data_IF_966297613942
#
_entry.id   IF_966297613942
#
_cell.length_a   1.000
_cell.length_b   1.000
_cell.length_c   1.000
_cell.angle_alpha   90.00
_cell.angle_beta   90.00
_cell.angle_gamma   90.00
#
_symmetry.space_group_name_H-M   'P 1'
#
loop_
_entity.id
_entity.type
_entity.pdbx_description
1 polymer ?
#
# COMPACT_ATOMS: atom_id res chain seq x y z
N UNK A 1 75.41 -6.84 47.87
CA UNK A 1 75.01 -5.76 45.94
C UNK A 1 73.57 -5.53 46.59
N UNK A 2 72.92 -3.89 45.85
CA UNK A 2 71.95 -3.98 46.44
C UNK A 2 71.51 -3.82 45.40
N UNK A 3 69.87 -4.64 45.12
CA UNK A 3 69.06 -4.56 43.85
C UNK A 3 68.50 -3.35 43.57
N UNK A 4 68.67 -2.47 42.55
CA UNK A 4 68.47 -0.87 42.32
C UNK A 4 66.79 -1.58 42.12
N UNK A 5 66.06 -0.30 42.89
CA UNK A 5 64.68 0.33 42.47
C UNK A 5 63.81 0.65 41.16
N UNK A 6 64.51 0.37 40.43
CA UNK A 6 64.31 0.51 38.81
C UNK A 6 63.90 -0.69 37.95
N UNK A 7 63.68 -1.76 37.97
CA UNK A 7 63.11 -2.64 37.36
C UNK A 7 61.64 -2.88 37.56
N UNK A 8 60.87 -2.57 38.57
CA UNK A 8 59.85 -2.66 38.69
C UNK A 8 58.48 -1.27 38.80
N UNK A 9 58.88 -0.67 37.77
CA UNK A 9 57.96 -0.11 37.47
C UNK A 9 57.42 -0.14 35.44
N UNK A 10 58.24 -0.81 35.45
CA UNK A 10 57.84 -1.92 33.71
C UNK A 10 57.10 -2.36 33.59
N UNK A 11 56.74 -3.14 34.82
CA UNK A 11 55.78 -4.51 34.41
C UNK A 11 54.14 -4.44 34.22
N UNK A 12 53.87 -2.91 35.30
CA UNK A 12 52.66 -2.60 35.54
C UNK A 12 51.92 -1.68 34.89
N UNK A 13 52.32 -1.17 33.58
CA UNK A 13 51.92 -0.74 32.66
C UNK A 13 51.44 -1.20 31.21
N UNK A 14 51.51 -2.49 31.10
CA UNK A 14 51.11 -3.07 30.03
C UNK A 14 49.33 -3.97 30.11
N UNK A 15 49.26 -4.23 31.59
CA UNK A 15 48.19 -5.05 31.86
C UNK A 15 46.60 -4.19 31.71
N UNK A 16 46.77 -2.83 31.51
CA UNK A 16 45.72 -2.42 31.70
C UNK A 16 45.24 -1.50 30.49
N UNK A 17 46.05 -2.10 29.23
CA UNK A 17 45.59 -1.59 27.78
C UNK A 17 44.32 -2.27 27.28
N UNK A 18 44.10 -3.50 27.49
CA UNK A 18 43.22 -4.45 27.27
C UNK A 18 41.99 -5.22 27.79
N UNK A 19 41.61 -4.08 28.67
CA UNK A 19 40.16 -3.98 29.08
C UNK A 19 39.38 -3.19 28.83
N UNK A 20 39.39 -2.00 27.91
CA UNK A 20 38.81 -1.57 27.55
C UNK A 20 38.26 -1.39 25.60
N UNK A 21 38.53 -2.40 25.29
CA UNK A 21 38.07 -3.15 23.83
C UNK A 21 36.68 -3.52 23.67
N UNK A 22 36.38 -3.87 24.77
CA UNK A 22 35.16 -5.09 25.25
C UNK A 22 33.51 -4.42 25.41
N UNK A 23 33.48 -3.23 24.77
CA UNK A 23 32.44 -2.25 24.91
C UNK A 23 31.80 -1.47 23.44
N UNK A 24 32.88 -1.72 22.55
CA UNK A 24 32.55 -1.13 21.08
C UNK A 24 31.40 -3.04 20.35
N UNK A 25 30.34 -3.03 20.80
CA UNK A 25 29.71 -3.95 19.94
C UNK A 25 29.36 -2.88 18.86
N UNK A 26 30.11 -3.27 17.51
CA UNK A 26 30.20 -3.15 16.23
C UNK A 26 28.45 -3.51 16.17
N UNK A 27 27.79 -2.69 15.54
CA UNK A 27 26.44 -2.77 14.74
C UNK A 27 27.23 -3.32 13.45
N UNK A 28 27.42 -4.76 13.57
CA UNK A 28 28.14 -5.13 12.03
C UNK A 28 27.52 -4.81 11.13
N UNK A 29 27.87 -5.03 9.83
CA UNK A 29 26.98 -4.94 8.98
C UNK A 29 26.54 -6.54 8.60
N UNK A 30 25.05 -6.40 8.94
CA UNK A 30 24.68 -8.37 8.81
C UNK A 30 25.58 -8.76 7.86
N UNK A 31 26.11 -10.20 8.22
CA UNK A 31 26.92 -10.57 7.69
C UNK A 31 25.97 -11.51 6.27
N UNK A 32 25.71 -10.60 5.30
CA UNK A 32 24.97 -11.43 4.04
C UNK A 32 24.84 -12.59 3.85
N UNK A 33 25.61 -13.41 4.68
CA UNK A 33 25.71 -14.81 4.23
C UNK A 33 25.21 -15.66 5.86
N UNK A 34 25.23 -14.97 6.71
CA UNK A 34 24.64 -15.57 7.93
C UNK A 34 23.40 -16.22 7.43
N UNK A 35 22.82 -17.78 7.40
CA UNK A 35 22.18 -17.96 7.31
C UNK A 35 21.19 -17.45 9.13
N UNK A 36 20.69 -17.36 8.59
CA UNK A 36 19.14 -17.12 9.66
C UNK A 36 18.81 -18.76 10.30
N UNK A 37 18.73 -18.79 11.23
CA UNK A 37 18.10 -19.92 12.13
C UNK A 37 16.43 -19.82 12.22
N UNK A 38 16.22 -18.95 11.76
CA UNK A 38 14.35 -18.70 11.71
C UNK A 38 13.97 -20.56 10.40
N UNK A 39 12.77 -20.61 11.36
CA UNK A 39 12.37 -21.47 10.57
C UNK A 39 10.48 -21.66 10.73
N UNK A 40 9.66 -22.00 9.50
CA UNK A 40 8.20 -21.55 9.47
C UNK A 40 7.94 -21.27 8.24
N UNK A 41 6.73 -20.99 8.91
CA UNK A 41 5.67 -20.75 7.77
C UNK A 41 4.79 -19.61 8.10
N UNK A 42 4.97 -18.40 7.40
CA UNK A 42 4.53 -16.98 8.32
C UNK A 42 3.33 -16.61 6.52
N UNK A 43 1.69 -16.95 6.88
CA UNK A 43 0.64 -16.28 6.13
C UNK A 43 0.37 -15.19 6.16
N UNK A 44 0.43 -14.35 5.28
CA UNK A 44 -0.98 -13.00 4.95
C UNK A 44 -1.49 -12.88 4.05
N UNK A 45 -2.70 -12.11 4.43
CA UNK A 45 -3.47 -11.66 3.74
C UNK A 45 -3.92 -10.25 3.25
N UNK A 46 -4.93 -9.60 2.36
CA UNK A 46 -4.98 -8.34 2.53
C UNK A 46 -5.35 -7.40 1.18
N UNK A 47 -4.66 -6.17 1.51
CA UNK A 47 -4.85 -4.96 0.46
C UNK A 47 -3.67 -5.77 -0.59
N UNK A 48 -4.42 -5.35 -2.16
CA UNK A 48 -3.81 -5.61 -3.20
C UNK A 48 -3.19 -4.46 -3.82
N UNK A 49 -3.53 -3.62 -3.20
CA UNK A 49 -2.51 -2.36 -3.33
C UNK A 49 -0.91 -2.49 -2.48
N UNK A 50 -0.76 -3.49 -2.12
CA UNK A 50 0.37 -3.95 -0.96
C UNK A 50 1.33 -5.28 -1.57
N UNK A 51 0.73 -5.72 -2.83
CA UNK A 51 0.91 -7.01 -4.06
C UNK A 51 2.48 -6.86 -3.95
N UNK A 52 3.21 -5.60 -4.95
CA UNK A 52 3.98 -6.02 -5.46
C UNK A 52 5.37 -5.68 -4.22
N UNK A 53 4.39 -4.43 -3.19
CA UNK A 53 5.87 -4.48 -2.03
C UNK A 53 5.89 -5.66 -1.17
N UNK A 54 4.57 -6.50 -0.89
CA UNK A 54 4.68 -7.63 0.01
C UNK A 54 5.55 -8.86 -1.01
N UNK A 55 5.56 -8.85 -2.08
CA UNK A 55 6.28 -9.45 -2.95
C UNK A 55 7.70 -9.47 -2.96
N UNK A 56 7.93 -8.49 -2.92
CA UNK A 56 9.37 -7.89 -2.74
C UNK A 56 10.28 -7.92 -1.54
N UNK A 57 9.27 -7.67 -0.43
CA UNK A 57 9.93 -8.31 0.99
C UNK A 57 10.16 -9.59 0.88
N UNK A 58 8.80 -10.68 0.59
CA UNK A 58 9.24 -11.58 0.67
C UNK A 58 10.00 -12.46 0.20
N UNK A 59 10.69 -12.22 -0.93
CA UNK A 59 11.55 -12.70 -1.73
C UNK A 59 12.59 -12.13 -1.13
N UNK A 60 13.07 -10.94 -0.94
CA UNK A 60 14.22 -10.85 -0.19
C UNK A 60 14.31 -11.39 1.18
N UNK A 61 13.44 -11.45 2.34
CA UNK A 61 12.97 -12.20 3.17
C UNK A 61 13.50 -13.75 2.92
N UNK A 62 13.04 -14.27 2.20
CA UNK A 62 12.74 -15.99 2.26
C UNK A 62 14.57 -16.09 1.38
N UNK A 63 15.35 -15.08 0.53
CA UNK A 63 16.50 -15.10 0.34
C UNK A 63 17.32 -15.61 1.25
N UNK A 64 17.50 -14.91 2.47
CA UNK A 64 17.93 -14.89 3.75
C UNK A 64 18.00 -15.59 4.50
N UNK A 65 16.52 -16.61 4.55
CA UNK A 65 16.08 -17.43 6.02
C UNK A 65 15.83 -18.30 4.59
N UNK A 66 16.43 -19.08 4.13
CA UNK A 66 16.16 -20.64 3.38
C UNK A 66 15.19 -21.43 4.29
N UNK A 67 14.47 -21.40 5.30
CA UNK A 67 14.20 -21.92 5.87
C UNK A 67 12.47 -21.34 6.42
N UNK A 68 12.34 -20.54 6.60
CA UNK A 68 11.35 -19.47 6.41
C UNK A 68 10.62 -19.43 5.12
N UNK A 69 8.83 -19.75 5.01
CA UNK A 69 8.50 -19.17 3.89
C UNK A 69 7.32 -18.09 4.61
N UNK A 70 6.82 -17.29 3.57
CA UNK A 70 6.15 -16.16 3.72
C UNK A 70 5.38 -16.49 2.59
N UNK A 71 4.07 -16.09 2.57
CA UNK A 71 2.86 -16.39 1.35
C UNK A 71 1.93 -14.97 1.62
N UNK A 72 2.07 -14.55 0.74
CA UNK A 72 1.06 -13.06 0.59
C UNK A 72 -0.61 -13.78 0.29
N UNK A 73 -1.80 -13.37 -0.12
CA UNK A 73 -2.77 -13.40 -0.56
C UNK A 73 -3.07 -11.93 -0.62
N UNK A 74 -3.50 -12.00 -1.89
CA UNK A 74 -4.38 -10.58 -2.17
C UNK A 74 -6.20 -10.95 -1.69
N UNK A 75 -6.86 -9.92 -2.28
CA UNK A 75 -8.14 -10.23 -1.86
C UNK A 75 -9.06 -9.09 -1.08
N UNK A 76 -8.21 -7.64 -0.92
CA UNK A 76 -8.93 -6.30 -0.13
C UNK A 76 -8.62 -6.42 0.94
N UNK A 77 -8.79 -4.88 1.77
CA UNK A 77 -8.53 -4.95 3.02
C UNK A 77 -9.11 -5.01 3.95
N UNK A 78 -10.58 -5.28 3.27
CA UNK A 78 -11.60 -5.92 4.37
C UNK A 78 -11.43 -7.22 4.63
N UNK A 79 -10.49 -8.31 3.35
CA UNK A 79 -11.13 -9.45 3.81
C UNK A 79 -9.60 -10.08 4.08
N UNK A 80 -8.75 -9.32 4.45
CA UNK A 80 -7.30 -9.21 5.22
C UNK A 80 -7.86 -9.33 6.93
N UNK A 81 -8.15 -8.25 7.14
CA UNK A 81 -8.44 -8.02 8.38
C UNK A 81 -9.71 -9.28 9.10
N UNK A 82 -10.66 -9.56 8.26
CA UNK A 82 -11.21 -10.57 8.42
C UNK A 82 -10.35 -12.12 8.42
N UNK A 83 -9.78 -12.69 7.52
CA UNK A 83 -8.63 -13.60 7.91
C UNK A 83 -8.29 -13.41 9.46
N UNK A 84 -7.93 -12.44 9.31
CA UNK A 84 -6.93 -12.09 10.76
C UNK A 84 -7.66 -12.13 11.99
N UNK A 85 -8.75 -11.52 11.89
CA UNK A 85 -10.00 -11.97 13.58
C UNK A 85 -10.22 -13.04 12.96
N UNK A 86 -10.18 -14.03 12.31
CA UNK A 86 -10.45 -15.37 12.28
C UNK A 86 -9.04 -16.71 12.38
N UNK A 87 -8.21 -16.13 12.69
CA UNK A 87 -6.94 -16.57 12.75
C UNK A 87 -6.23 -17.54 11.56
N UNK A 88 -6.86 -17.02 10.61
CA UNK A 88 -6.55 -17.98 9.46
C UNK A 88 -5.43 -17.61 8.39
N UNK A 89 -4.61 -15.99 8.99
CA UNK A 89 -3.29 -15.71 9.14
C UNK A 89 -2.77 -15.26 9.71
N UNK A 90 -1.47 -14.60 9.84
CA UNK A 90 -0.70 -14.35 10.96
C UNK A 90 0.03 -12.95 10.84
N UNK A 91 -0.73 -12.35 9.51
CA UNK A 91 -0.55 -11.17 9.31
C UNK A 91 -1.50 -10.08 8.51
N UNK A 92 -2.85 -9.33 8.68
CA UNK A 92 -2.77 -8.33 7.05
C UNK A 92 -2.46 -7.13 6.97
N UNK A 93 -2.42 -7.46 5.35
CA UNK A 93 -1.91 -5.86 4.81
C UNK A 93 -3.67 -5.22 4.86
N UNK A 94 -3.38 -3.85 4.99
CA UNK A 94 -4.68 -2.92 5.01
C UNK A 94 -4.39 -1.30 4.31
N UNK A 95 -4.96 -0.84 3.45
CA UNK A 95 -5.18 0.80 3.68
C UNK A 95 -5.95 1.25 4.55
N UNK A 96 -6.45 0.54 5.25
CA UNK A 96 -7.59 1.46 6.51
C UNK A 96 -7.38 0.90 7.53
N UNK A 97 -7.29 1.57 8.59
CA UNK A 97 -6.94 0.89 10.33
C UNK A 97 -8.44 0.07 10.53
N UNK A 98 -7.71 -0.99 11.13
CA UNK A 98 -8.70 -1.96 12.03
C UNK A 98 -9.56 -1.11 13.07
N UNK A 99 -10.80 -2.00 12.65
CA UNK A 99 -11.76 -1.26 14.28
C UNK A 99 -11.72 -1.39 15.38
N UNK A 100 -11.87 -0.85 16.31
CA UNK A 100 -11.93 -1.20 17.32
C UNK A 100 -12.69 -3.15 17.90
N UNK A 101 -13.37 -2.97 17.36
CA UNK A 101 -14.46 -3.95 17.61
C UNK A 101 -13.41 -5.06 16.82
N UNK A 102 -12.77 -5.49 15.60
CA UNK A 102 -11.93 -6.33 14.98
C UNK A 102 -10.84 -6.51 16.00
N UNK A 103 -10.12 -5.37 16.31
CA UNK A 103 -8.93 -5.57 17.76
C UNK A 103 -9.15 -6.15 18.67
N UNK A 104 -10.16 -5.87 19.11
CA UNK A 104 -10.99 -6.52 20.50
C UNK A 104 -10.93 -8.11 20.50
N UNK A 105 -11.69 -8.66 19.23
CA UNK A 105 -12.03 -9.94 18.85
C UNK A 105 -10.78 -10.70 18.75
N UNK A 106 -9.95 -10.24 18.44
CA UNK A 106 -8.28 -10.99 18.85
C UNK A 106 -7.42 -10.59 19.92
N UNK A 107 -7.90 -10.37 21.01
CA UNK A 107 -7.81 -10.18 21.64
C UNK A 107 -6.35 -8.49 21.51
N UNK A 108 -6.11 -8.08 20.71
CA UNK A 108 -5.24 -7.23 20.05
C UNK A 108 -4.62 -7.04 19.24
N UNK A 109 -3.72 -6.18 18.36
CA UNK A 109 -3.25 -5.87 17.49
C UNK A 109 -2.37 -4.84 17.43
N UNK A 110 -1.23 -5.02 16.62
CA UNK A 110 -0.37 -3.89 16.65
C UNK A 110 0.04 -3.43 15.08
N UNK A 111 -0.60 -2.17 14.39
CA UNK A 111 -0.71 -1.25 13.00
C UNK A 111 0.57 -1.10 12.86
N UNK A 112 1.36 -1.07 12.04
CA UNK A 112 2.83 -0.60 11.57
C UNK A 112 2.36 0.23 10.12
N UNK A 113 2.27 1.29 10.03
CA UNK A 113 2.59 2.77 8.96
C UNK A 113 3.82 1.36 8.26
N UNK A 114 3.18 1.07 6.63
CA UNK A 114 5.07 0.85 6.15
C UNK A 114 5.16 1.79 5.05
N UNK A 115 4.22 2.20 4.36
CA UNK A 115 4.57 3.27 2.99
C UNK A 115 3.08 4.05 2.83
N UNK A 116 3.38 5.26 1.77
CA UNK A 116 2.00 5.65 1.64
C UNK A 116 2.26 5.22 0.30
N UNK A 117 1.27 4.92 -0.41
CA UNK A 117 0.91 4.89 -1.96
C UNK A 117 -0.11 6.25 -2.36
N UNK A 118 -0.05 6.82 -3.21
CA UNK A 118 -1.23 8.08 -3.65
C UNK A 118 -2.40 7.16 -4.78
N UNK A 119 -3.54 7.35 -4.62
CA UNK A 119 -4.79 6.84 -5.59
C UNK A 119 -4.52 7.63 -6.81
N UNK A 120 -4.18 7.03 -7.66
CA UNK A 120 -4.37 7.39 -9.30
C UNK A 120 -5.82 7.25 -9.68
N UNK A 121 -5.97 8.27 -10.70
CA UNK A 121 -7.71 7.69 -11.13
C UNK A 121 -7.15 7.69 -12.83
N UNK A 122 -7.57 6.51 -12.97
CA UNK A 122 -7.14 5.77 -14.19
C UNK A 122 -8.42 5.74 -15.21
N UNK A 123 -7.94 6.31 -16.30
CA UNK A 123 -9.02 5.91 -17.53
C UNK A 123 -8.38 5.39 -19.18
N UNK A 124 -9.42 5.11 -19.58
CA UNK A 124 -8.66 4.64 -21.00
C UNK A 124 -9.81 5.58 -21.96
N UNK A 125 -9.07 6.76 -22.28
CA UNK A 125 -9.52 7.89 -23.61
C UNK A 125 -8.19 7.93 -25.08
N UNK A 126 -9.60 7.69 -26.19
CA UNK A 126 -8.00 8.19 -27.09
C UNK A 126 -7.47 9.63 -27.53
N UNK A 127 -6.43 9.29 -27.28
CA UNK A 127 -5.49 10.75 -27.42
C UNK A 127 -4.80 11.26 -26.37
N UNK A 128 -5.56 10.45 -25.36
CA UNK A 128 -4.72 11.03 -23.83
C UNK A 128 -3.84 9.53 -23.63
N UNK A 129 -2.70 9.80 -23.66
CA UNK A 129 -1.31 8.92 -23.26
C UNK A 129 -0.14 9.78 -22.60
N UNK A 130 0.73 9.08 -22.01
CA UNK A 130 1.92 9.52 -21.60
C UNK A 130 1.75 10.54 -20.42
N UNK A 131 2.23 11.96 -21.45
CA UNK A 131 2.03 13.31 -20.89
C UNK A 131 0.70 13.84 -20.65
N UNK A 132 0.09 13.23 -22.05
CA UNK A 132 -1.02 14.23 -21.88
C UNK A 132 -2.25 13.75 -20.77
N UNK A 133 -2.50 14.61 -19.52
CA UNK A 133 -3.96 13.75 -19.26
C UNK A 133 -4.80 14.75 -18.68
N UNK A 134 -6.62 13.81 -18.38
CA UNK A 134 -7.55 14.94 -18.09
C UNK A 134 -7.80 15.72 -17.01
N UNK A 135 -7.17 16.62 -16.50
CA UNK A 135 -7.61 17.55 -15.37
C UNK A 135 -8.79 17.65 -14.92
N UNK A 136 -8.96 17.05 -13.65
CA UNK A 136 -10.34 17.44 -13.04
C UNK A 136 -9.85 18.12 -11.76
N UNK A 137 -10.97 19.01 -11.19
CA UNK A 137 -11.58 19.28 -9.57
C UNK A 137 -11.83 18.20 -9.08
N UNK A 138 -11.81 17.78 -7.60
CA UNK A 138 -12.41 17.07 -6.75
C UNK A 138 -14.16 17.16 -7.23
N UNK A 139 -14.51 17.91 -6.86
CA UNK A 139 -16.02 18.35 -7.34
C UNK A 139 -16.26 18.26 -8.99
N UNK A 140 -15.72 17.78 -9.51
CA UNK A 140 -15.70 17.45 -11.11
C UNK A 140 -15.68 16.12 -11.26
N UNK A 141 -14.54 15.25 -10.67
CA UNK A 141 -14.36 13.84 -10.49
C UNK A 141 -15.38 13.29 -9.74
N UNK A 142 -15.94 13.71 -8.83
CA UNK A 142 -17.59 12.97 -7.84
C UNK A 142 -18.51 13.22 -8.68
N UNK A 143 -18.98 14.66 -9.79
CA UNK A 143 -19.81 14.51 -10.50
C UNK A 143 -19.57 13.28 -11.33
N UNK A 144 -18.45 13.08 -12.29
CA UNK A 144 -17.84 11.80 -12.80
C UNK A 144 -18.04 10.54 -12.56
N UNK A 145 -17.46 9.96 -11.38
CA UNK A 145 -17.67 8.77 -10.57
C UNK A 145 -19.34 8.32 -10.14
N UNK A 146 -19.85 9.96 -9.45
CA UNK A 146 -21.34 9.78 -9.27
C UNK A 146 -22.28 9.39 -10.70
N UNK A 147 -22.21 9.45 -12.12
CA UNK A 147 -22.81 9.46 -13.14
C UNK A 147 -23.76 10.80 -13.26
N UNK A 148 -23.05 11.70 -12.77
CA UNK A 148 -23.98 13.51 -12.68
C UNK A 148 -23.25 14.01 -14.09
N UNK A 149 -22.10 13.59 -14.47
CA UNK A 149 -21.01 13.63 -16.14
C UNK A 149 -21.13 12.59 -16.39
N UNK A 150 -21.89 11.73 -17.38
CA UNK A 150 -21.77 11.00 -18.12
C UNK A 150 -20.98 11.08 -19.56
N UNK A 151 -20.32 12.16 -19.86
CA UNK A 151 -19.90 12.18 -21.27
C UNK A 151 -18.11 12.69 -20.80
N UNK A 152 -17.54 12.13 -21.91
CA UNK A 152 -16.12 13.15 -21.73
C UNK A 152 -15.64 14.89 -22.07
N UNK A 153 -16.82 14.50 -23.11
CA UNK A 153 -16.85 16.07 -23.81
C UNK A 153 -18.00 17.16 -23.01
N UNK A 154 -18.14 16.87 -21.59
CA UNK A 154 -19.16 17.53 -20.75
C UNK A 154 -18.67 19.21 -20.79
N UNK A 155 -19.33 19.85 -20.77
CA UNK A 155 -18.46 21.73 -20.62
C UNK A 155 -17.87 21.48 -19.38
N UNK A 156 -17.94 21.26 -17.99
CA UNK A 156 -17.36 21.07 -16.87
C UNK A 156 -16.07 20.40 -16.90
N UNK A 157 -15.67 19.30 -17.70
CA UNK A 157 -14.98 18.99 -18.30
C UNK A 157 -13.78 19.67 -19.28
N UNK A 158 -14.43 20.29 -20.57
CA UNK A 158 -14.21 20.99 -21.40
C UNK A 158 -13.08 22.77 -20.86
N UNK A 159 -14.20 22.79 -19.53
CA UNK A 159 -13.28 24.09 -19.27
C UNK A 159 -12.45 23.96 -18.37
N UNK A 160 -11.93 22.83 -17.58
CA UNK A 160 -10.58 22.80 -16.95
C UNK A 160 -9.61 22.08 -17.77
N UNK A 161 -10.01 22.17 -19.08
CA UNK A 161 -8.96 21.46 -20.23
C UNK A 161 -8.81 22.16 -21.31
N UNK A 162 -8.51 23.45 -21.29
CA UNK A 162 -8.41 24.13 -22.77
C UNK A 162 -7.72 23.36 -23.76
N UNK A 163 -8.16 23.56 -24.73
CA UNK A 163 -7.47 22.93 -26.20
C UNK A 163 -7.00 21.73 -25.84
N UNK A 164 -7.86 20.53 -24.92
CA UNK A 164 -7.74 19.25 -25.31
C UNK A 164 -8.96 18.82 -26.58
N UNK A 165 -8.78 17.91 -27.28
CA UNK A 165 -9.65 17.56 -27.73
C UNK A 165 -10.97 16.24 -27.00
N UNK A 166 -11.52 16.86 -26.07
CA UNK A 166 -12.42 15.60 -25.13
C UNK A 166 -13.32 15.44 -25.95
N UNK A 167 -13.18 13.86 -26.65
CA UNK A 167 -14.25 13.36 -26.95
C UNK A 167 -15.72 13.27 -27.10
N UNK A 168 -16.63 13.02 -27.55
CA UNK A 168 -18.41 12.71 -27.20
C UNK A 168 -18.06 11.22 -27.34
N UNK A 169 -17.81 11.25 -26.17
CA UNK A 169 -17.66 9.62 -26.01
C UNK A 169 -18.47 9.42 -24.25
N UNK A 170 -19.36 8.61 -24.08
CA UNK A 170 -19.68 8.14 -22.89
C UNK A 170 -18.91 8.04 -21.98
N UNK A 171 -19.06 8.19 -20.46
CA UNK A 171 -18.18 7.96 -19.49
C UNK A 171 -18.78 6.38 -19.04
N UNK A 172 -17.97 5.43 -18.57
CA UNK A 172 -18.10 4.06 -17.99
C UNK A 172 -17.21 3.81 -16.67
N UNK A 173 -17.94 4.35 -15.59
CA UNK A 173 -17.07 3.82 -14.68
C UNK A 173 -17.01 2.60 -13.95
N UNK A 174 -15.95 2.22 -13.52
CA UNK A 174 -15.30 1.26 -13.00
C UNK A 174 -15.57 1.20 -11.54
N UNK A 175 -16.31 0.48 -10.44
CA UNK A 175 -15.57 0.06 -9.21
C UNK A 175 -14.86 -0.85 -8.67
N UNK A 176 -14.86 -0.81 -7.47
CA UNK A 176 -14.03 -2.61 -7.17
C UNK A 176 -15.21 -3.29 -6.81
N UNK A 177 -14.82 -4.70 -6.90
CA UNK A 177 -15.71 -5.51 -6.50
C UNK A 177 -15.29 -6.18 -5.13
N UNK A 178 -14.17 -6.05 -4.48
CA UNK A 178 -13.62 -6.61 -3.23
C UNK A 178 -13.89 -5.55 -2.21
N UNK A 179 -13.96 -5.63 -1.56
CA UNK A 179 -13.87 -4.73 -0.11
C UNK A 179 -12.46 -3.80 0.12
N UNK A 180 -12.26 -2.82 -0.59
CA UNK A 180 -11.07 -2.16 -0.59
C UNK A 180 -10.81 -0.95 -0.07
N UNK A 181 -9.51 -0.80 0.81
CA UNK A 181 -9.03 0.35 1.55
C UNK A 181 -8.52 1.40 0.52
N UNK A 182 -8.50 0.89 -0.66
CA UNK A 182 -8.14 2.10 -1.78
C UNK A 182 -9.29 2.66 -2.22
N UNK A 183 -10.64 1.92 -2.28
CA UNK A 183 -12.00 2.65 -2.20
C UNK A 183 -12.30 3.08 -1.32
N UNK A 184 -12.41 3.05 0.53
CA UNK A 184 -12.78 3.97 1.44
C UNK A 184 -11.55 4.92 1.45
N UNK A 185 -10.35 4.75 1.08
CA UNK A 185 -9.58 6.24 0.84
C UNK A 185 -10.27 7.18 -0.06
N UNK A 186 -10.60 6.69 -1.35
CA UNK A 186 -11.05 7.70 -2.61
C UNK A 186 -12.61 7.94 -1.87
N UNK A 187 -13.22 7.50 -1.70
CA UNK A 187 -14.62 7.78 -1.10
C UNK A 187 -15.04 8.44 0.04
N UNK A 188 -14.05 8.44 1.01
CA UNK A 188 -13.22 9.35 1.83
C UNK A 188 -13.06 11.15 1.30
N UNK A 189 -12.53 10.97 0.53
CA UNK A 189 -11.91 12.39 -0.18
C UNK A 189 -12.96 12.59 -0.86
N UNK A 190 -13.76 11.72 -1.56
CA UNK A 190 -14.82 12.42 -2.19
C UNK A 190 -16.07 13.27 -1.78
N UNK A 191 -16.49 12.34 0.10
CA UNK A 191 -17.06 12.68 0.62
C UNK A 191 -16.49 14.08 0.95
N UNK A 192 -15.43 14.51 1.41
CA UNK A 192 -15.10 15.37 2.15
C UNK A 192 -15.18 17.00 1.10
N UNK A 193 -14.52 16.33 -0.11
CA UNK A 193 -14.20 17.79 -1.42
C UNK A 193 -15.28 18.27 -1.93
N UNK A 194 -16.38 17.12 -1.81
CA UNK A 194 -17.93 17.26 -2.93
C UNK A 194 -19.15 16.45 -2.05
N UNK A 195 -19.32 17.10 -0.92
CA UNK A 195 -20.40 16.60 0.21
C UNK A 195 -21.64 16.95 -0.17
N UNK A 196 -21.96 17.41 -1.03
CA UNK A 196 -23.51 17.74 -1.62
C UNK A 196 -23.90 16.87 -3.13
N UNK A 197 -22.09 16.40 -3.40
CA UNK A 197 -22.26 15.87 -4.80
C UNK A 197 -22.63 14.50 -4.47
N UNK A 198 -21.56 13.63 -3.80
CA UNK A 198 -20.77 12.73 -3.28
C UNK A 198 -21.70 12.51 -1.76
N UNK A 199 -22.60 12.22 -1.61
CA UNK A 199 -23.81 11.92 -0.33
C UNK A 199 -22.93 10.42 0.50
N UNK A 200 -22.13 9.49 -0.27
CA UNK A 200 -22.28 8.58 0.24
C UNK A 200 -20.80 8.71 1.53
N UNK A 201 -21.38 7.44 2.66
CA UNK A 201 -20.13 7.11 3.42
C UNK A 201 -19.27 6.64 2.91
N UNK A 202 -18.08 7.43 3.76
CA UNK A 202 -16.79 6.16 3.47
C UNK A 202 -16.98 4.62 3.35
N UNK A 203 -16.69 4.08 2.40
CA UNK A 203 -16.89 2.13 2.76
C UNK A 203 -15.95 1.75 1.84
N UNK A 204 -15.79 0.73 2.14
CA UNK A 204 -14.95 -0.26 1.43
C UNK A 204 -15.29 -0.88 0.11
N UNK A 205 -16.51 -1.08 0.16
CA UNK A 205 -17.51 -1.72 -0.95
C UNK A 205 -18.41 -0.34 -1.98
N UNK A 206 -17.86 -0.15 -2.98
CA UNK A 206 -18.22 0.53 -4.20
C UNK A 206 -19.66 1.00 -4.05
N UNK A 207 -19.99 2.15 -3.46
CA UNK A 207 -21.46 2.42 -3.43
C UNK A 207 -22.23 2.43 -4.35
N UNK A 208 -22.24 2.53 -5.57
CA UNK A 208 -22.94 2.80 -6.86
C UNK A 208 -23.10 1.98 -7.61
N UNK A 209 -24.06 1.61 -7.72
CA UNK A 209 -24.79 0.31 -9.01
C UNK A 209 -25.22 0.71 -10.27
N UNK A 210 -24.33 -0.29 -11.19
CA UNK A 210 -24.37 -0.01 -12.53
C UNK A 210 -22.58 0.25 -13.25
N UNK A 211 -22.27 0.88 -14.09
CA UNK A 211 -20.67 0.27 -14.75
C UNK A 211 -20.57 -0.74 -14.91
N UNK A 212 -18.69 -0.89 -14.98
CA UNK A 212 -18.05 -2.19 -14.49
C UNK A 212 -17.50 -2.03 -13.28
N UNK A 213 -16.92 -3.27 -12.75
CA UNK A 213 -15.86 -3.77 -11.41
C UNK A 213 -14.88 -4.45 -12.18
N UNK A 214 -13.48 -4.25 -11.40
CA UNK A 214 -12.58 -4.90 -11.43
C UNK A 214 -12.48 -5.40 -9.94
N UNK A 215 -11.89 -6.57 -9.18
CA UNK A 215 -11.29 -7.37 -7.85
C UNK A 215 -9.70 -7.35 -7.84
N UNK A 216 -9.51 -6.41 -7.26
CA UNK A 216 -7.96 -6.29 -6.83
C UNK A 216 -7.85 -4.82 -7.88
N UNK A 217 -6.73 -4.47 -7.59
CA UNK A 217 -5.77 -3.21 -8.14
C UNK A 217 -5.88 -3.84 -9.81
N UNK A 218 -5.21 -5.01 -10.15
CA UNK A 218 -5.16 -5.38 -10.96
C UNK A 218 -6.54 -5.95 -12.43
N UNK A 219 -7.08 -6.50 -11.87
CA UNK A 219 -8.19 -6.21 -12.04
C UNK A 219 -9.23 -5.52 -12.48
N UNK A 220 -8.81 -4.33 -11.61
CA UNK A 220 -9.35 -2.81 -11.97
C UNK A 220 -8.51 -1.94 -13.48
N UNK A 221 -7.64 -2.30 -12.91
CA UNK A 221 -6.62 -1.46 -14.46
C UNK A 221 -6.69 -2.60 -15.26
N UNK A 222 -7.22 -3.56 -15.25
CA UNK A 222 -7.38 -4.50 -16.59
C UNK A 222 -8.69 -4.39 -17.28
N UNK A 223 -10.18 -3.86 -16.52
CA UNK A 223 -11.14 -3.54 -16.81
C UNK A 223 -11.13 -1.86 -17.73
N UNK A 224 -10.53 -1.46 -17.15
CA UNK A 224 -10.35 -0.03 -17.32
C UNK A 224 -9.14 0.47 -18.82
N UNK A 225 -8.56 -0.73 -18.83
CA UNK A 225 -7.75 -0.85 -20.10
C UNK A 225 -8.57 -1.61 -21.48
N UNK A 226 -9.41 -2.72 -21.05
CA UNK A 226 -10.11 -2.82 -21.75
C UNK A 226 -11.33 -2.54 -23.02
N UNK A 227 -11.37 -1.66 -22.09
CA UNK A 227 -12.72 -0.81 -23.00
C UNK A 227 -12.35 0.90 -23.01
N UNK A 228 -12.75 1.80 -24.05
CA UNK A 228 -12.39 3.19 -24.21
C UNK A 228 -14.04 3.59 -23.68
N UNK A 229 -13.74 4.92 -23.07
CA UNK A 229 -14.55 5.48 -22.23
C UNK A 229 -14.43 5.32 -20.77
N UNK A 230 -13.76 4.29 -19.92
CA UNK A 230 -13.67 3.83 -18.98
C UNK A 230 -12.77 4.76 -18.05
N UNK A 231 -13.47 4.68 -16.65
CA UNK A 231 -12.34 5.71 -15.86
C UNK A 231 -12.72 4.55 -14.43
N UNK A 232 -11.30 4.28 -13.68
CA UNK A 232 -11.56 3.98 -12.88
C UNK A 232 -10.40 4.35 -11.61
N UNK A 233 -9.99 3.76 -10.52
CA UNK A 233 -8.95 4.60 -9.51
C UNK A 233 -8.07 2.94 -9.18
N UNK A 234 -6.82 3.03 -8.94
CA UNK A 234 -5.83 2.19 -8.37
C UNK A 234 -5.00 2.91 -7.47
N UNK A 235 -4.19 2.41 -6.81
CA UNK A 235 -2.95 2.83 -6.12
C UNK A 235 -2.40 2.98 -7.55
N UNK A 236 -1.16 3.91 -6.80
CA UNK A 236 0.42 4.23 -7.77
C UNK A 236 1.50 3.45 -6.93
N UNK A 237 1.37 2.58 -6.38
CA UNK A 237 2.54 1.69 -6.07
C UNK A 237 3.62 0.78 -7.41
#
# INVERSE_FOLDING_TARGET
MPLTRRGALGALSVATLTALTACGRDAGAADPNASSDLVGEIRGAGATSQSDAQDAWMNTFMGANLRATVDYAGGGSGAGRTKLVEGAVDFAGTDTPMTVDEISRIGGAVELPLYISPIAVAYNLPGFTGESHVNMTGEVLAKVLSGAITRWNDPALAALNPGAALPDQRIIVVGRSDDSGTTKALTTYLATVAPKVWPHEPEETWPLRGGQSGDGTAGMIQTVSAATGTIGYADAS
#
